data_IF_751069509349
#
_entry.id   IF_751069509349
#
_cell.length_a   1.000
_cell.length_b   1.000
_cell.length_c   1.000
_cell.angle_alpha   90.00
_cell.angle_beta   90.00
_cell.angle_gamma   90.00
#
_symmetry.space_group_name_H-M   'P 1'
#
loop_
_entity.id
_entity.type
_entity.pdbx_description
1 polymer ?
#
# COMPACT_ATOMS: atom_id res chain seq x y z
N UNK A 1 -15.37 13.88 9.20
CA UNK A 1 -15.94 12.15 8.65
C UNK A 1 -13.96 11.93 8.72
N UNK A 2 -13.64 10.47 9.12
CA UNK A 2 -12.72 9.59 8.63
C UNK A 2 -12.44 9.49 7.39
N UNK A 3 -10.85 10.11 7.47
CA UNK A 3 -10.33 10.47 6.57
C UNK A 3 -10.14 8.63 6.04
N UNK A 4 -10.91 8.73 4.75
CA UNK A 4 -11.04 7.15 3.98
C UNK A 4 -9.15 6.81 3.31
N UNK A 5 -8.18 7.50 3.99
CA UNK A 5 -6.91 7.31 3.62
C UNK A 5 -6.36 6.59 4.53
N UNK A 6 -5.75 5.03 4.12
CA UNK A 6 -4.82 4.32 4.49
C UNK A 6 -3.08 5.04 4.55
N UNK A 7 -3.24 6.23 6.00
CA UNK A 7 -2.04 6.80 6.00
C UNK A 7 -0.93 6.12 6.47
N UNK A 8 -1.09 4.63 6.78
CA UNK A 8 -0.17 3.94 6.99
C UNK A 8 0.76 3.06 6.10
N UNK A 9 0.32 3.13 4.79
CA UNK A 9 0.94 3.01 3.47
C UNK A 9 1.52 3.99 3.07
N UNK A 10 1.06 5.01 3.62
CA UNK A 10 1.90 6.44 3.18
C UNK A 10 3.25 6.55 4.05
N UNK A 11 3.44 5.82 5.15
CA UNK A 11 4.26 5.51 6.61
C UNK A 11 4.03 7.30 7.56
N UNK A 12 2.68 7.13 7.01
CA UNK A 12 2.25 8.63 8.13
C UNK A 12 1.66 8.21 9.75
N UNK A 13 1.26 6.92 9.38
CA UNK A 13 1.12 6.52 10.91
C UNK A 13 1.42 4.54 11.10
N UNK A 14 2.00 4.56 12.47
CA UNK A 14 2.25 2.84 12.52
C UNK A 14 0.97 2.59 13.21
N UNK A 15 0.93 1.39 12.74
CA UNK A 15 -0.58 0.39 12.43
C UNK A 15 -0.30 -0.30 14.17
N UNK A 16 -1.55 -0.97 14.27
CA UNK A 16 -1.65 -2.18 15.34
C UNK A 16 -1.02 -3.11 15.31
N UNK A 17 -0.37 -3.69 16.32
CA UNK A 17 0.99 -4.54 16.98
C UNK A 17 0.81 -5.59 15.98
N UNK A 18 0.06 -5.97 15.21
CA UNK A 18 -0.16 -7.09 14.13
C UNK A 18 1.03 -6.54 12.50
N UNK A 19 1.52 -7.45 12.38
CA UNK A 19 2.57 -7.22 10.96
C UNK A 19 1.77 -7.94 10.21
N UNK A 20 0.98 -6.79 9.29
CA UNK A 20 0.87 -7.68 8.05
C UNK A 20 1.54 -8.31 7.25
N UNK A 21 1.07 -9.75 6.44
CA UNK A 21 1.69 -10.36 5.47
C UNK A 21 2.29 -9.19 4.29
N UNK A 22 3.32 -9.81 3.77
CA UNK A 22 3.53 -9.22 1.90
C UNK A 22 2.31 -8.88 1.11
N UNK A 23 1.73 -10.42 1.03
CA UNK A 23 0.36 -10.50 0.38
C UNK A 23 -1.00 -9.16 1.09
N UNK A 24 -1.22 -9.52 2.28
CA UNK A 24 -1.90 -8.08 2.65
C UNK A 24 -1.79 -7.05 2.48
N UNK A 25 -0.44 -6.83 2.07
CA UNK A 25 0.08 -5.45 2.20
C UNK A 25 -0.33 -4.55 0.30
N UNK A 26 -0.29 -5.97 -0.40
CA UNK A 26 -0.60 -6.08 -1.94
C UNK A 26 -1.51 -5.86 -2.05
N UNK A 27 -2.69 -6.53 -1.22
CA UNK A 27 -4.31 -6.02 -1.92
C UNK A 27 -4.91 -4.61 -1.37
N UNK A 28 -3.78 -4.23 0.12
CA UNK A 28 -4.33 -3.26 0.46
C UNK A 28 -3.95 -1.90 -0.26
N UNK A 29 -2.91 -2.05 -1.05
CA UNK A 29 -2.04 -0.67 -2.11
C UNK A 29 -2.65 -0.90 -3.33
N UNK A 30 -3.00 -2.03 -3.74
CA UNK A 30 -4.16 -2.50 -4.69
C UNK A 30 -5.91 -1.29 -4.39
N UNK A 31 -5.99 -2.03 -3.29
CA UNK A 31 -7.57 -0.87 -3.34
C UNK A 31 -7.43 0.54 -2.75
N UNK A 32 -6.19 0.89 -2.08
CA UNK A 32 -6.23 2.33 -2.27
C UNK A 32 -6.01 3.03 -3.63
N UNK A 33 -5.10 2.71 -4.45
CA UNK A 33 -4.65 2.91 -6.05
C UNK A 33 -5.95 2.85 -6.73
N UNK A 34 -6.61 2.00 -6.06
CA UNK A 34 -8.01 1.80 -6.84
C UNK A 34 -9.13 2.94 -6.61
N UNK A 35 -9.22 3.37 -5.33
CA UNK A 35 -9.90 4.74 -5.11
C UNK A 35 -9.29 5.82 -5.80
N UNK A 36 -7.99 5.70 -6.26
CA UNK A 36 -6.99 6.95 -7.22
C UNK A 36 -7.65 8.51 -6.32
N UNK A 37 -7.62 8.89 -7.98
CA UNK A 37 -7.94 11.16 -7.24
C UNK A 37 -8.53 11.20 -6.40
N UNK A 38 -9.51 10.63 -6.57
CA UNK A 38 -11.07 10.87 -5.42
C UNK A 38 -10.61 11.11 -4.39
N UNK A 39 -9.53 10.24 -3.36
CA UNK A 39 -8.88 10.25 -2.12
C UNK A 39 -7.54 10.48 -2.43
N UNK A 40 -6.88 9.87 -2.85
CA UNK A 40 -5.09 10.51 -3.38
C UNK A 40 -4.77 11.69 -3.75
N UNK A 41 -3.84 12.53 -3.81
CA UNK A 41 -3.32 13.08 -5.07
C UNK A 41 -2.11 12.44 -5.66
N UNK A 42 -2.17 13.14 -6.96
CA UNK A 42 -1.10 12.54 -7.81
C UNK A 42 0.20 12.18 -7.21
N UNK A 43 0.75 12.37 -6.31
CA UNK A 43 1.95 12.17 -5.09
C UNK A 43 1.77 11.30 -4.55
N UNK A 44 0.86 11.10 -4.21
CA UNK A 44 0.61 10.23 -2.94
C UNK A 44 0.22 8.90 -3.93
N UNK A 45 -0.72 9.01 -4.97
CA UNK A 45 -0.78 7.48 -5.64
C UNK A 45 0.73 6.81 -6.54
N UNK A 46 1.50 7.89 -6.63
CA UNK A 46 3.01 7.85 -7.45
C UNK A 46 3.99 7.19 -6.20
N UNK A 47 3.18 7.16 -4.67
CA UNK A 47 4.10 6.54 -3.47
C UNK A 47 3.56 5.33 -3.48
N UNK A 48 2.14 4.94 -3.52
CA UNK A 48 1.49 3.94 -3.27
C UNK A 48 1.86 2.68 -4.61
N UNK A 49 1.67 3.32 -5.46
CA UNK A 49 2.20 2.56 -7.02
C UNK A 49 3.55 2.34 -6.89
N UNK A 50 4.74 3.01 -6.55
CA UNK A 50 5.76 2.49 -6.06
C UNK A 50 5.75 1.34 -4.98
N UNK A 51 5.31 1.67 -4.05
CA UNK A 51 4.92 0.68 -3.03
C UNK A 51 4.87 -0.76 -3.65
N UNK A 52 3.47 -0.75 -4.39
CA UNK A 52 3.45 -1.81 -4.45
C UNK A 52 4.31 -2.78 -5.52
N UNK A 53 4.76 -1.96 -6.70
CA UNK A 53 5.70 -2.35 -7.45
C UNK A 53 7.37 -2.96 -6.52
N UNK A 54 7.28 -2.63 -5.44
CA UNK A 54 8.72 -3.17 -4.29
C UNK A 54 7.77 -4.00 -3.85
N UNK A 55 6.58 -4.31 -3.52
CA UNK A 55 6.49 -5.71 -2.36
C UNK A 55 5.72 -6.72 -3.52
N UNK A 56 5.21 -6.64 -4.85
CA UNK A 56 5.32 -7.28 -5.87
C UNK A 56 6.81 -8.07 -6.04
N UNK A 57 7.28 -7.42 -6.15
CA UNK A 57 8.69 -7.54 -6.68
C UNK A 57 9.46 -8.53 -5.39
N UNK A 58 9.05 -8.63 -4.58
CA UNK A 58 9.75 -9.08 -3.14
C UNK A 58 8.81 -10.28 -3.06
N UNK A 59 7.52 -10.51 -3.60
CA UNK A 59 6.92 -12.01 -2.88
C UNK A 59 7.27 -12.41 -4.18
N UNK A 60 7.75 -12.23 -6.14
CA UNK A 60 8.09 -12.73 -6.63
C UNK A 60 9.49 -13.49 -6.52
N UNK A 61 10.24 -12.74 -5.77
CA UNK A 61 11.49 -13.11 -5.38
C UNK A 61 11.21 -14.24 -4.27
N UNK A 62 10.52 -13.89 -3.47
CA UNK A 62 10.48 -15.19 -2.20
C UNK A 62 9.77 -16.45 -2.84
N UNK A 63 9.02 -16.07 -3.75
CA UNK A 63 8.06 -17.66 -4.28
C UNK A 63 9.18 -18.25 -5.69
N UNK A 64 10.12 -17.52 -5.88
CA UNK A 64 11.09 -18.45 -7.26
C UNK A 64 12.31 -18.53 -6.55
N UNK A 65 12.45 -19.15 -5.23
CA UNK A 65 13.24 -19.55 -4.80
C UNK A 65 12.77 -20.80 -4.11
#
# INVERSE_FOLDING_TARGET
MTSGKNLRLLGREKGPGRQPTIQEIIVDLQREIEQGLAVYSEQELAILERKLAEYETLLERMLSH
#
